data_IF_745302996279
#
_entry.id   IF_745302996279
#
_cell.length_a   1.000
_cell.length_b   1.000
_cell.length_c   1.000
_cell.angle_alpha   90.00
_cell.angle_beta   90.00
_cell.angle_gamma   90.00
#
_symmetry.space_group_name_H-M   'P 1'
#
loop_
_entity.id
_entity.type
_entity.pdbx_description
1 polymer ?
#
# COMPACT_ATOMS: atom_id res chain seq x y z
N UNK A 1 41.16 -8.06 -8.41
CA UNK A 1 41.21 -8.83 -7.90
C UNK A 1 39.62 -9.02 -6.79
N UNK A 2 38.36 -9.36 -7.45
CA UNK A 2 37.69 -9.01 -7.11
C UNK A 2 37.75 -10.29 -5.87
N UNK A 3 36.48 -8.94 -4.73
CA UNK A 3 36.50 -9.75 -3.04
C UNK A 3 35.73 -10.97 -3.65
N UNK A 4 36.71 -12.44 -2.99
CA UNK A 4 35.96 -13.59 -3.44
C UNK A 4 34.69 -13.68 -2.21
N UNK A 5 33.21 -12.93 -2.53
CA UNK A 5 32.40 -13.09 -1.88
C UNK A 5 31.12 -13.75 -2.42
N UNK A 6 30.80 -14.82 -1.90
CA UNK A 6 30.24 -15.58 -2.01
C UNK A 6 28.43 -14.85 -2.80
N UNK A 7 28.18 -14.20 -2.61
CA UNK A 7 27.04 -13.22 -3.56
C UNK A 7 27.46 -13.36 -4.85
N UNK A 8 28.73 -12.54 -5.58
CA UNK A 8 29.25 -12.49 -6.49
C UNK A 8 29.17 -13.77 -7.61
N UNK A 9 30.03 -14.60 -6.90
CA UNK A 9 29.16 -16.68 -7.84
C UNK A 9 28.11 -16.71 -7.55
N UNK A 10 26.93 -16.41 -6.85
CA UNK A 10 25.39 -16.73 -7.02
C UNK A 10 24.87 -16.05 -7.62
N UNK A 11 25.35 -15.13 -8.00
CA UNK A 11 24.86 -14.04 -8.82
C UNK A 11 25.58 -14.12 -10.60
N UNK A 12 26.40 -14.19 -10.75
CA UNK A 12 26.98 -15.53 -11.75
C UNK A 12 26.36 -16.64 -12.33
N UNK A 13 26.33 -17.91 -11.25
CA UNK A 13 25.47 -19.17 -11.50
C UNK A 13 24.12 -18.45 -11.72
N UNK A 14 23.62 -17.52 -11.38
CA UNK A 14 21.98 -16.92 -11.98
C UNK A 14 22.16 -16.61 -13.58
N UNK A 15 23.46 -15.67 -13.88
CA UNK A 15 23.43 -15.15 -14.85
C UNK A 15 23.78 -16.79 -16.12
N UNK A 16 24.49 -17.39 -15.28
CA UNK A 16 24.49 -18.83 -16.48
C UNK A 16 23.07 -19.47 -16.47
N UNK A 17 22.80 -19.88 -15.25
CA UNK A 17 20.96 -20.61 -15.53
C UNK A 17 20.50 -20.35 -16.52
N UNK A 18 19.96 -18.69 -16.31
CA UNK A 18 18.70 -17.89 -16.75
C UNK A 18 19.44 -17.78 -18.45
N UNK A 19 20.64 -17.95 -18.77
CA UNK A 19 20.94 -17.87 -20.03
C UNK A 19 21.19 -18.98 -21.26
N UNK A 20 21.98 -20.23 -20.32
CA UNK A 20 23.11 -20.81 -20.69
C UNK A 20 22.23 -22.71 -20.42
N UNK A 21 21.63 -22.68 -19.07
CA UNK A 21 21.28 -23.38 -18.60
C UNK A 21 19.88 -23.36 -18.02
N UNK A 22 19.02 -22.68 -18.75
CA UNK A 22 17.23 -22.11 -18.45
C UNK A 22 16.70 -23.47 -18.08
N UNK A 23 15.95 -23.43 -16.84
CA UNK A 23 14.81 -24.72 -16.59
C UNK A 23 13.84 -25.09 -17.55
N UNK A 24 13.28 -25.71 -18.01
CA UNK A 24 12.75 -26.29 -19.23
C UNK A 24 10.69 -25.87 -19.19
N UNK A 25 10.70 -25.69 -17.92
CA UNK A 25 9.24 -25.02 -17.61
C UNK A 25 9.42 -23.49 -17.55
N UNK A 26 11.06 -22.54 -17.87
CA UNK A 26 11.08 -21.27 -17.03
C UNK A 26 10.83 -20.88 -19.08
N UNK A 27 9.61 -19.54 -19.45
CA UNK A 27 9.30 -19.67 -20.51
C UNK A 27 9.75 -18.18 -20.03
N UNK A 28 9.96 -17.20 -19.37
CA UNK A 28 10.58 -16.11 -19.00
C UNK A 28 11.73 -15.40 -20.13
N UNK A 29 12.34 -14.07 -20.49
CA UNK A 29 13.68 -13.68 -20.45
C UNK A 29 14.37 -13.92 -20.09
N UNK A 30 15.81 -14.20 -20.71
CA UNK A 30 16.77 -13.98 -20.54
C UNK A 30 17.29 -12.68 -19.64
N UNK A 31 18.09 -13.37 -18.56
CA UNK A 31 18.69 -12.26 -17.69
C UNK A 31 20.12 -11.48 -18.46
N UNK A 32 19.56 -10.17 -18.06
CA UNK A 32 20.62 -9.05 -19.38
C UNK A 32 20.95 -8.30 -18.53
N UNK A 33 21.48 -7.13 -19.20
CA UNK A 33 21.84 -5.60 -18.66
C UNK A 33 20.75 -5.13 -18.55
N UNK A 34 20.67 -3.79 -17.20
CA UNK A 34 19.38 -3.54 -16.55
C UNK A 34 18.83 -4.33 -16.24
N UNK A 35 18.74 -5.84 -15.84
CA UNK A 35 17.92 -5.98 -14.78
C UNK A 35 18.69 -5.73 -13.46
N UNK A 36 17.48 -6.11 -12.27
CA UNK A 36 17.57 -6.19 -11.21
C UNK A 36 17.50 -7.35 -10.72
N UNK A 37 18.38 -8.16 -9.53
CA UNK A 37 18.14 -9.05 -8.98
C UNK A 37 17.86 -8.75 -7.58
N UNK A 38 17.07 -9.35 -7.11
CA UNK A 38 16.63 -9.37 -5.78
C UNK A 38 17.22 -10.73 -5.08
N UNK A 39 18.35 -10.60 -4.59
CA UNK A 39 18.85 -11.67 -3.67
C UNK A 39 19.04 -11.99 -2.18
N UNK A 40 17.73 -13.11 -1.75
CA UNK A 40 17.77 -13.33 -0.37
C UNK A 40 18.26 -13.89 0.56
N UNK A 41 19.37 -13.56 1.51
CA UNK A 41 20.30 -14.48 2.11
C UNK A 41 20.29 -14.10 3.50
N UNK A 42 19.84 -15.15 4.10
CA UNK A 42 19.81 -15.16 5.96
C UNK A 42 18.71 -13.81 6.63
N UNK A 43 17.58 -14.16 5.39
CA UNK A 43 16.59 -13.04 6.06
C UNK A 43 17.14 -11.92 5.59
N UNK A 44 17.53 -11.31 4.86
CA UNK A 44 18.54 -10.16 4.31
C UNK A 44 18.15 -10.18 2.84
N UNK A 45 17.16 -9.35 2.77
CA UNK A 45 17.79 -8.63 0.57
C UNK A 45 18.07 -7.68 0.49
N UNK A 46 19.20 -8.17 -0.52
CA UNK A 46 20.01 -7.17 -1.34
C UNK A 46 19.62 -7.28 -2.71
N UNK A 47 20.06 -6.17 -3.62
CA UNK A 47 19.57 -5.87 -4.66
C UNK A 47 21.07 -5.41 -5.60
N UNK A 48 20.87 -5.85 -6.74
CA UNK A 48 21.80 -5.87 -7.80
C UNK A 48 21.24 -5.72 -8.72
N UNK A 49 21.91 -4.82 -9.75
CA UNK A 49 22.01 -3.99 -11.01
C UNK A 49 23.08 -5.21 -11.66
N UNK A 50 22.30 -5.47 -13.19
CA UNK A 50 23.27 -6.13 -13.87
C UNK A 50 23.90 -5.01 -14.72
N UNK A 51 25.06 -4.56 -15.16
CA UNK A 51 25.20 -3.92 -15.97
C UNK A 51 26.90 -4.79 -16.73
N UNK A 52 27.32 -3.96 -17.98
CA UNK A 52 28.06 -4.74 -19.12
C UNK A 52 29.30 -5.62 -18.58
N UNK A 53 29.62 -5.20 -17.15
CA UNK A 53 30.72 -5.78 -16.38
C UNK A 53 30.87 -7.12 -15.05
N UNK A 54 29.48 -7.07 -14.97
CA UNK A 54 29.26 -7.94 -13.48
C UNK A 54 28.20 -7.74 -13.00
N UNK A 55 27.76 -7.40 -11.56
CA UNK A 55 26.97 -7.08 -10.73
C UNK A 55 27.22 -5.75 -9.83
N UNK A 56 26.21 -5.05 -9.78
CA UNK A 56 26.86 -3.70 -9.21
C UNK A 56 25.41 -3.62 -7.75
N UNK A 57 25.88 -3.78 -6.61
CA UNK A 57 24.79 -3.55 -5.59
C UNK A 57 24.33 -2.05 -5.80
N UNK A 58 23.18 -2.07 -5.24
CA UNK A 58 22.04 -1.15 -4.81
C UNK A 58 21.37 -0.74 -3.77
N UNK A 59 22.25 -0.47 -2.79
CA UNK A 59 21.77 -0.46 -1.48
C UNK A 59 20.82 0.76 -1.08
N UNK A 60 20.54 1.92 -2.11
CA UNK A 60 19.22 2.78 -1.75
C UNK A 60 17.92 2.32 -2.81
N UNK A 61 17.98 1.02 -3.31
CA UNK A 61 16.73 0.59 -4.05
C UNK A 61 15.83 0.14 -3.45
N UNK A 62 16.07 -0.60 -2.07
CA UNK A 62 15.14 -0.41 -0.82
C UNK A 62 15.06 0.66 0.22
N UNK A 63 14.42 1.66 -0.76
CA UNK A 63 13.52 2.50 0.26
C UNK A 63 13.16 1.96 2.02
N UNK A 64 13.22 3.30 2.68
CA UNK A 64 13.12 2.74 4.01
C UNK A 64 11.49 3.36 4.75
N UNK A 65 10.78 3.49 3.69
CA UNK A 65 9.43 4.04 3.50
C UNK A 65 8.85 2.64 3.22
N UNK A 66 8.06 2.01 3.85
CA UNK A 66 7.45 1.10 4.01
C UNK A 66 6.83 1.28 2.55
N UNK A 67 6.49 -0.13 1.86
CA UNK A 67 5.33 0.35 0.18
C UNK A 67 4.18 -0.14 1.00
N UNK A 68 4.20 -0.71 2.07
CA UNK A 68 3.19 -1.15 2.79
C UNK A 68 1.97 0.58 3.55
N UNK A 69 2.88 0.88 4.19
CA UNK A 69 2.48 2.26 4.63
C UNK A 69 2.30 3.45 3.49
N UNK A 70 2.45 3.02 2.48
CA UNK A 70 2.22 3.90 1.34
C UNK A 70 0.53 3.48 0.96
N UNK A 71 0.87 2.20 0.67
CA UNK A 71 -0.59 1.45 0.41
C UNK A 71 -1.36 1.58 1.27
N UNK A 72 -1.29 1.57 2.31
CA UNK A 72 -2.13 1.73 3.73
C UNK A 72 -2.39 3.24 3.36
N UNK A 73 -1.78 4.38 3.19
CA UNK A 73 -1.57 5.56 3.42
C UNK A 73 -2.99 5.67 2.26
N UNK A 74 -2.28 5.27 1.08
CA UNK A 74 -3.78 5.71 -0.13
C UNK A 74 -5.30 4.97 0.20
N UNK A 75 -4.94 4.38 1.08
CA UNK A 75 -6.22 3.28 1.36
C UNK A 75 -7.37 4.18 2.49
N UNK A 76 -6.71 4.93 3.29
CA UNK A 76 -7.12 5.87 4.26
C UNK A 76 -7.18 7.03 3.79
N UNK A 77 -6.75 7.79 2.87
CA UNK A 77 -7.01 9.13 2.04
C UNK A 77 -8.58 8.88 1.22
N UNK A 78 -8.81 7.50 0.44
CA UNK A 78 -10.17 7.19 0.15
C UNK A 78 -11.24 7.25 0.82
N UNK A 79 -10.96 7.52 2.35
CA UNK A 79 -12.22 7.81 3.19
C UNK A 79 -12.68 9.28 3.14
N UNK A 80 -12.11 10.45 2.55
CA UNK A 80 -12.39 11.41 2.49
C UNK A 80 -13.31 11.42 0.88
N UNK A 81 -13.90 10.37 0.33
CA UNK A 81 -14.42 10.32 -0.64
C UNK A 81 -16.26 10.43 -0.39
N UNK A 82 -16.55 11.55 0.02
CA UNK A 82 -17.93 11.85 -0.12
C UNK A 82 -18.78 11.87 -1.26
N UNK A 83 -18.54 12.15 -1.96
CA UNK A 83 -19.02 12.33 -3.70
C UNK A 83 -18.40 12.00 -4.79
N UNK A 84 -17.22 10.93 -4.64
CA UNK A 84 -16.30 10.57 -6.28
C UNK A 84 -15.82 11.48 -6.50
N UNK A 85 -15.32 12.96 -6.05
CA UNK A 85 -14.48 13.69 -6.52
C UNK A 85 -13.05 13.76 -5.43
N UNK A 86 -11.77 13.44 -5.97
CA UNK A 86 -10.53 13.27 -5.86
C UNK A 86 -10.35 14.62 -5.72
N UNK A 87 -9.67 14.95 -3.81
CA UNK A 87 -9.45 16.23 -3.61
C UNK A 87 -8.21 15.76 -3.21
N UNK A 88 -6.45 15.34 -3.92
CA UNK A 88 -5.52 15.80 -4.05
C UNK A 88 -4.94 17.02 -3.63
N UNK A 89 -6.24 18.40 -3.06
CA UNK A 89 -5.04 19.60 -3.21
C UNK A 89 -4.59 19.85 -1.62
N UNK A 90 -4.00 20.51 -1.41
CA UNK A 90 -3.17 21.01 -0.13
C UNK A 90 -4.36 20.84 1.05
N UNK A 91 -4.14 19.80 1.92
CA UNK A 91 -5.19 19.12 2.88
C UNK A 91 -5.40 21.19 3.31
N UNK A 92 -6.81 21.11 3.45
CA UNK A 92 -7.33 22.18 4.27
C UNK A 92 -6.71 22.47 5.99
N UNK A 93 -6.46 23.35 6.45
CA UNK A 93 -5.93 23.07 8.08
C UNK A 93 -7.59 22.78 8.26
N UNK A 94 -7.62 21.93 9.65
CA UNK A 94 -8.55 21.80 10.29
C UNK A 94 -8.61 22.62 11.89
N UNK A 95 -9.46 22.65 12.63
CA UNK A 95 -9.72 23.63 13.67
C UNK A 95 -8.51 23.12 14.52
N UNK A 96 -8.69 22.11 15.10
CA UNK A 96 -7.47 21.22 15.30
C UNK A 96 -6.07 21.42 15.43
N UNK A 97 -5.49 21.30 13.99
CA UNK A 97 -4.67 21.40 13.52
C UNK A 97 -4.04 23.03 13.07
N UNK A 98 -5.19 24.14 13.71
CA UNK A 98 -5.03 25.43 13.83
C UNK A 98 -4.40 25.73 15.16
N UNK A 99 -5.53 25.27 16.18
CA UNK A 99 -5.31 25.25 17.66
C UNK A 99 -3.78 24.67 17.89
N UNK A 100 -3.37 23.87 17.33
CA UNK A 100 -2.53 22.97 17.87
C UNK A 100 -1.18 24.04 17.33
N UNK A 101 -0.76 24.35 16.41
CA UNK A 101 0.18 25.17 15.89
C UNK A 101 -0.09 26.68 16.55
N UNK A 102 -1.20 27.60 17.02
CA UNK A 102 -1.51 28.00 17.63
C UNK A 102 -0.52 28.15 19.04
N UNK A 103 -0.78 26.38 19.67
CA UNK A 103 -0.39 25.96 21.08
C UNK A 103 1.33 25.77 21.05
N UNK A 104 1.55 25.63 19.49
CA UNK A 104 3.23 25.49 19.15
C UNK A 104 3.92 27.02 18.98
N UNK A 105 2.82 28.24 19.32
CA UNK A 105 3.31 29.25 19.73
C UNK A 105 3.30 30.04 17.64
N UNK A 106 2.94 29.13 16.46
CA UNK A 106 2.47 29.86 15.17
C UNK A 106 1.85 30.84 15.12
N UNK A 107 1.36 31.47 14.56
CA UNK A 107 0.37 32.70 14.05
C UNK A 107 -0.53 32.13 13.41
N UNK A 108 -2.14 31.97 13.31
CA UNK A 108 -2.78 31.45 12.00
C UNK A 108 -3.12 33.15 12.05
N UNK A 109 -4.27 32.53 10.53
CA UNK A 109 -4.83 33.21 10.36
C UNK A 109 -6.57 33.64 10.61
N UNK A 110 -7.05 34.61 10.94
CA UNK A 110 -8.03 34.97 11.61
C UNK A 110 -9.17 34.31 10.22
N UNK A 111 -9.17 34.30 9.23
CA UNK A 111 -9.89 33.84 8.16
C UNK A 111 -10.18 32.18 7.72
N UNK A 112 -9.08 31.79 7.92
CA UNK A 112 -8.82 30.01 7.79
C UNK A 112 -9.11 29.69 9.50
N UNK A 113 -9.55 30.01 10.37
CA UNK A 113 -10.16 29.51 11.40
C UNK A 113 -11.27 29.55 11.37
N UNK A 114 -11.87 30.53 10.84
CA UNK A 114 -13.61 30.86 10.32
C UNK A 114 -13.64 30.00 9.37
N UNK A 115 -12.98 29.40 8.41
CA UNK A 115 -13.20 28.72 6.89
C UNK A 115 -13.43 27.17 7.97
N UNK A 116 -12.46 27.06 8.95
CA UNK A 116 -12.08 25.62 9.74
C UNK A 116 -13.63 25.23 10.29
N UNK A 117 -13.69 26.66 11.49
CA UNK A 117 -15.19 26.29 12.00
C UNK A 117 -16.66 26.09 11.34
N UNK A 118 -16.31 26.90 10.13
CA UNK A 118 -17.55 26.83 9.16
C UNK A 118 -17.49 25.54 8.70
N UNK A 119 -16.73 24.85 7.92
CA UNK A 119 -17.03 23.05 7.82
C UNK A 119 -16.70 22.38 8.50
N UNK A 120 -16.05 22.04 9.53
CA UNK A 120 -16.89 21.19 11.09
C UNK A 120 -18.18 21.39 11.36
N UNK A 121 -18.79 22.65 11.32
CA UNK A 121 -20.14 23.00 11.44
C UNK A 121 -21.01 22.38 10.51
N UNK A 122 -20.70 22.28 9.03
CA UNK A 122 -21.39 21.96 8.08
C UNK A 122 -21.08 20.19 7.85
N UNK A 123 -19.75 20.17 8.48
CA UNK A 123 -19.58 18.72 8.10
C UNK A 123 -20.64 17.95 9.46
N UNK A 124 -21.07 18.51 10.23
CA UNK A 124 -21.75 18.16 11.62
C UNK A 124 -23.38 18.35 11.40
N UNK A 125 -23.64 19.42 10.46
CA UNK A 125 -25.02 19.36 9.94
C UNK A 125 -25.47 18.24 8.69
N UNK A 126 -24.68 17.46 8.27
CA UNK A 126 -24.69 15.95 7.81
C UNK A 126 -25.97 15.05 8.46
N UNK A 127 -26.50 14.81 7.46
CA UNK A 127 -27.76 13.98 8.37
C UNK A 127 -27.77 12.68 9.26
N UNK A 128 -28.49 11.94 10.33
CA UNK A 128 -27.97 11.08 11.27
C UNK A 128 -27.10 9.88 10.24
N UNK A 129 -26.64 9.59 10.97
CA UNK A 129 -25.67 8.17 10.54
C UNK A 129 -27.08 6.85 10.55
N UNK A 130 -26.31 5.83 8.85
CA UNK A 130 -27.57 5.11 8.94
C UNK A 130 -27.07 4.27 9.73
N UNK A 131 -26.52 4.06 10.68
CA UNK A 131 -26.40 3.56 11.98
C UNK A 131 -26.77 4.09 13.35
N UNK A 132 -27.51 5.00 13.40
CA UNK A 132 -28.43 5.72 14.12
C UNK A 132 -29.59 5.68 13.78
N UNK A 133 -29.88 5.27 12.42
CA UNK A 133 -31.65 5.61 11.91
C UNK A 133 -31.43 3.76 11.69
N UNK A 134 -30.28 2.73 12.12
CA UNK A 134 -30.95 1.14 11.92
C UNK A 134 -31.20 1.06 13.98
N UNK A 135 -30.56 1.89 14.49
CA UNK A 135 -30.87 1.59 16.19
C UNK A 135 -32.48 1.70 16.74
N UNK A 136 -33.05 3.10 15.59
CA UNK A 136 -34.41 3.33 15.90
C UNK A 136 -35.44 2.52 15.24
N UNK A 137 -34.77 1.59 14.51
CA UNK A 137 -35.70 -0.02 14.16
C UNK A 137 -36.33 -0.30 14.77
N UNK A 138 -37.48 -1.19 14.83
CA UNK A 138 -37.80 -1.81 16.32
C UNK A 138 -36.78 -3.03 15.44
N UNK A 139 -36.78 -3.98 16.11
CA UNK A 139 -35.96 -5.11 15.78
C UNK A 139 -36.86 -6.27 14.74
N UNK A 140 -36.45 -6.37 13.44
CA UNK A 140 -37.02 -6.77 12.63
C UNK A 140 -37.04 -8.47 12.62
N UNK A 141 -37.59 -9.23 13.68
CA UNK A 141 -37.26 -11.07 13.57
C UNK A 141 -36.79 -11.54 12.16
N UNK A 142 -35.87 -12.34 12.04
CA UNK A 142 -35.06 -12.76 11.18
C UNK A 142 -35.78 -14.36 10.86
N UNK A 143 -36.27 -14.67 9.65
CA UNK A 143 -36.57 -15.93 9.34
C UNK A 143 -35.31 -16.63 9.02
N UNK A 144 -35.44 -17.37 9.78
CA UNK A 144 -34.28 -18.62 9.70
C UNK A 144 -34.06 -19.30 8.69
N UNK A 145 -33.25 -19.09 7.52
CA UNK A 145 -33.02 -20.06 6.09
C UNK A 145 -31.97 -20.89 7.05
N UNK A 146 -32.60 -22.31 6.59
CA UNK A 146 -31.53 -23.64 6.74
C UNK A 146 -30.53 -23.79 5.40
N UNK A 147 -29.21 -23.86 5.71
CA UNK A 147 -28.27 -24.75 4.42
C UNK A 147 -29.17 -25.59 3.85
N UNK A 148 -28.68 -25.56 2.25
CA UNK A 148 -29.00 -26.56 1.35
C UNK A 148 -28.31 -28.04 2.21
N UNK A 149 -28.96 -29.11 1.72
CA UNK A 149 -27.87 -30.27 2.10
C UNK A 149 -27.42 -30.72 0.70
N UNK A 150 -26.35 -31.57 0.78
CA UNK A 150 -25.78 -32.22 -0.76
C UNK A 150 -26.27 -33.35 -0.85
N UNK A 151 -26.82 -34.06 -1.63
CA UNK A 151 -27.36 -35.43 -1.93
C UNK A 151 -26.33 -35.66 -3.21
N UNK A 152 -25.50 -36.93 -3.22
CA UNK A 152 -24.47 -38.25 -3.90
C UNK A 152 -25.92 -38.90 -4.90
N UNK A 153 -25.76 -39.18 -5.52
CA UNK A 153 -25.69 -40.66 -7.12
C UNK A 153 -26.23 -39.77 -8.23
N UNK A 154 -25.98 -40.13 -9.30
CA UNK A 154 -26.50 -41.47 -9.74
C UNK A 154 -25.83 -41.52 -11.83
N UNK A 155 -25.02 -42.82 -11.39
CA UNK A 155 -24.38 -43.61 -12.63
C UNK A 155 -25.43 -43.28 -13.98
N UNK A 156 -24.80 -42.68 -15.23
CA UNK A 156 -24.76 -44.30 -16.55
C UNK A 156 -23.77 -43.51 -17.69
#
# INVERSE_FOLDING_TARGET
MYPDDDTGRILENFYYIFNDERPGDFVGHSLSVSDIVALKQDGKVSYHYCDSMGFQELPAFQKPENYLKAAEMSMEDDYGMIDGIINNGPKQPTVANLEAQVKAGMSISLMDLAAAAHRERDAGERKPSVLEQLKSQPAQERPHKTAPKKSAEKEL
#
